data_IF_938961080780
#
_entry.id   IF_938961080780
#
_cell.length_a   1.000
_cell.length_b   1.000
_cell.length_c   1.000
_cell.angle_alpha   90.00
_cell.angle_beta   90.00
_cell.angle_gamma   90.00
#
_symmetry.space_group_name_H-M   'P 1'
#
loop_
_entity.id
_entity.type
_entity.pdbx_description
1 polymer ?
#
# COMPACT_ATOMS: atom_id res chain seq x y z
N UNK A 1 5.23 17.27 0.03
CA UNK A 1 6.08 16.29 -1.32
C UNK A 1 4.22 16.24 -1.70
N UNK A 2 4.10 17.57 -2.39
CA UNK A 2 2.49 17.52 -3.55
C UNK A 2 2.83 17.17 -4.30
N UNK A 3 2.48 16.10 -5.31
CA UNK A 3 2.41 15.61 -6.65
C UNK A 3 1.45 15.89 -6.97
N UNK A 4 1.33 15.84 -8.56
CA UNK A 4 -0.09 15.49 -8.91
C UNK A 4 -0.78 15.11 -8.12
N UNK A 5 -2.50 14.97 -8.27
CA UNK A 5 -3.46 14.27 -7.61
C UNK A 5 -2.91 13.12 -7.08
N UNK A 6 -1.92 12.18 -5.93
CA UNK A 6 -2.57 10.88 -5.41
C UNK A 6 -3.55 10.15 -5.73
N UNK A 7 -4.94 10.22 -6.05
CA UNK A 7 -5.81 9.14 -5.52
C UNK A 7 -6.94 10.16 -6.83
N UNK A 8 -6.83 10.23 -8.07
CA UNK A 8 -7.55 10.22 -9.08
C UNK A 8 -9.00 8.80 -9.02
N UNK A 9 -8.27 7.98 -8.57
CA UNK A 9 -9.43 6.76 -8.69
C UNK A 9 -10.81 6.55 -8.48
N UNK A 10 -11.09 7.34 -7.18
CA UNK A 10 -11.84 7.95 -6.70
C UNK A 10 -12.75 9.35 -7.24
N UNK A 11 -12.05 10.10 -7.68
CA UNK A 11 -12.69 11.27 -8.13
C UNK A 11 -13.09 11.24 -9.53
N UNK A 12 -11.97 10.87 -10.42
CA UNK A 12 -11.68 10.71 -11.69
C UNK A 12 -12.19 9.71 -12.54
N UNK A 13 -12.08 8.34 -11.70
CA UNK A 13 -12.28 7.34 -12.52
C UNK A 13 -10.82 6.84 -12.85
N UNK A 14 -9.43 7.47 -12.69
CA UNK A 14 -8.45 7.06 -13.67
C UNK A 14 -7.83 6.55 -12.71
N UNK A 15 -6.72 6.25 -13.12
CA UNK A 15 -5.38 5.86 -12.43
C UNK A 15 -4.39 6.32 -13.41
N UNK A 16 -3.39 7.29 -12.85
CA UNK A 16 -2.40 7.62 -13.06
C UNK A 16 -0.75 7.14 -12.11
N UNK A 17 -0.15 6.73 -13.27
CA UNK A 17 1.56 6.29 -13.19
C UNK A 17 2.37 7.35 -12.84
N UNK A 18 2.99 7.24 -11.88
CA UNK A 18 4.33 8.28 -11.82
C UNK A 18 5.11 8.12 -12.80
N UNK A 19 5.27 9.45 -13.15
CA UNK A 19 7.32 9.45 -14.48
C UNK A 19 7.90 9.66 -13.89
N UNK A 20 9.43 9.21 -14.17
CA UNK A 20 10.58 9.53 -13.71
C UNK A 20 11.48 10.26 -15.18
N UNK A 21 12.48 10.78 -14.98
CA UNK A 21 13.30 11.11 -15.45
C UNK A 21 14.71 10.60 -15.54
N UNK A 22 15.57 10.59 -16.31
CA UNK A 22 17.02 9.24 -16.21
C UNK A 22 18.01 10.58 -15.43
N UNK A 23 18.60 10.09 -14.99
CA UNK A 23 19.86 10.64 -14.78
C UNK A 23 20.65 10.80 -15.05
N UNK A 24 21.48 11.90 -15.67
CA UNK A 24 22.62 12.14 -16.28
C UNK A 24 23.97 11.17 -16.40
N UNK A 25 23.98 11.34 -14.91
CA UNK A 25 25.23 10.45 -14.06
C UNK A 25 25.24 9.11 -13.71
N UNK A 26 23.95 8.46 -14.86
CA UNK A 26 23.72 6.98 -14.18
C UNK A 26 23.56 6.34 -13.51
N UNK A 27 23.17 6.96 -12.14
CA UNK A 27 22.66 7.22 -10.78
C UNK A 27 20.40 6.85 -11.05
N UNK A 28 20.12 6.53 -9.74
CA UNK A 28 18.74 6.61 -9.82
C UNK A 28 18.25 7.17 -10.72
N UNK A 29 16.92 6.95 -11.09
CA UNK A 29 16.61 8.43 -12.05
C UNK A 29 15.47 8.75 -10.81
N UNK A 30 15.52 10.40 -11.79
CA UNK A 30 14.47 11.05 -10.61
C UNK A 30 12.88 11.67 -10.27
N UNK A 31 12.25 11.34 -10.05
CA UNK A 31 10.62 11.57 -9.84
C UNK A 31 10.47 12.75 -10.45
N UNK A 32 9.43 12.35 -12.27
CA UNK A 32 8.86 13.05 -12.61
C UNK A 32 7.68 13.64 -11.43
N UNK A 33 7.37 15.17 -11.73
CA UNK A 33 5.87 15.59 -11.10
C UNK A 33 5.07 15.17 -11.23
N UNK A 34 4.85 14.79 -12.92
CA UNK A 34 3.35 14.31 -13.43
C UNK A 34 3.20 13.22 -13.48
N UNK A 35 2.38 12.88 -13.05
CA UNK A 35 1.73 11.35 -13.49
C UNK A 35 1.07 10.67 -15.00
N UNK A 36 1.11 9.69 -15.58
CA UNK A 36 0.21 9.56 -16.91
C UNK A 36 -0.71 8.53 -16.85
N UNK A 37 -1.66 9.02 -17.24
CA UNK A 37 -3.15 7.94 -17.32
C UNK A 37 -2.66 6.36 -17.70
N UNK A 38 -2.98 5.68 -16.73
CA UNK A 38 -2.56 4.21 -17.48
C UNK A 38 -4.73 3.88 -18.24
N UNK A 39 -4.52 3.75 -19.04
CA UNK A 39 -6.25 3.11 -19.94
C UNK A 39 -6.46 1.95 -19.03
N UNK A 40 -7.91 1.84 -18.42
CA UNK A 40 -8.69 0.96 -17.98
C UNK A 40 -8.67 0.74 -16.89
N UNK A 41 -7.60 0.88 -15.75
CA UNK A 41 -7.26 0.70 -14.40
C UNK A 41 -7.92 0.90 -13.53
N UNK A 42 -8.25 2.48 -13.52
CA UNK A 42 -8.72 3.36 -12.74
C UNK A 42 -10.67 2.76 -12.96
N UNK A 43 -10.92 2.63 -14.14
CA UNK A 43 -12.20 1.85 -14.16
C UNK A 43 -12.70 0.62 -13.29
N UNK A 44 -11.43 -0.40 -13.86
CA UNK A 44 -11.14 -1.88 -13.25
C UNK A 44 -10.97 -1.79 -11.14
N UNK A 45 -10.23 -0.52 -11.19
CA UNK A 45 -9.93 -0.77 -9.50
C UNK A 45 -11.73 0.08 -9.03
N UNK A 46 -12.12 0.59 -9.76
CA UNK A 46 -13.52 0.90 -9.19
C UNK A 46 -14.36 0.15 -9.29
N UNK A 47 -14.40 -0.45 -10.21
CA UNK A 47 -15.65 -1.77 -10.31
C UNK A 47 -15.25 -2.83 -9.29
N UNK A 48 -13.76 -3.24 -8.87
CA UNK A 48 -13.36 -3.72 -7.99
C UNK A 48 -13.57 -3.55 -6.21
N UNK A 49 -13.92 -1.81 -6.46
CA UNK A 49 -14.53 -1.50 -5.04
C UNK A 49 -15.76 -1.60 -4.77
N UNK A 50 -16.31 -1.20 -5.80
CA UNK A 50 -17.87 -1.64 -6.04
C UNK A 50 -18.35 -2.83 -5.41
N UNK A 51 -17.58 -3.86 -6.04
CA UNK A 51 -18.01 -5.67 -5.74
C UNK A 51 -17.88 -6.22 -4.60
N UNK A 52 -16.44 -5.21 -4.36
CA UNK A 52 -16.35 -5.22 -2.43
C UNK A 52 -17.07 -4.78 -1.48
N UNK A 53 -17.89 -3.38 -1.51
CA UNK A 53 -18.77 -3.20 -0.96
C UNK A 53 -19.88 -4.15 -1.30
N UNK A 54 -20.22 -4.71 -2.32
CA UNK A 54 -21.35 -5.12 -2.13
C UNK A 54 -21.30 -6.82 -1.27
N UNK A 55 -19.83 -7.18 -1.19
CA UNK A 55 -19.49 -8.44 -0.64
C UNK A 55 -20.01 -8.01 1.06
N UNK A 56 -19.17 -6.55 1.66
CA UNK A 56 -19.79 -6.21 2.91
C UNK A 56 -21.12 -5.97 2.98
N UNK A 57 -21.96 -5.99 2.19
CA UNK A 57 -23.69 -5.20 2.27
C UNK A 57 -24.21 -7.10 2.18
N UNK A 58 -24.10 -7.86 1.55
CA UNK A 58 -24.26 -9.17 1.13
C UNK A 58 -24.17 -9.71 2.70
N UNK A 59 -22.64 -9.71 3.20
CA UNK A 59 -22.52 -10.76 4.64
C UNK A 59 -23.15 -9.92 6.02
N UNK A 60 -23.10 -8.80 5.49
CA UNK A 60 -24.16 -7.89 6.38
C UNK A 60 -25.62 -8.51 6.79
N UNK A 61 -25.93 -8.76 5.91
CA UNK A 61 -27.64 -9.13 5.34
C UNK A 61 -27.46 -10.14 6.14
N UNK A 62 -26.61 -11.54 5.50
CA UNK A 62 -26.68 -12.60 6.00
C UNK A 62 -26.50 -12.69 7.49
N UNK A 63 -25.74 -11.89 8.14
CA UNK A 63 -25.71 -12.08 9.62
C UNK A 63 -26.29 -11.50 10.11
N UNK A 64 -27.43 -10.14 9.57
CA UNK A 64 -28.50 -9.59 10.29
C UNK A 64 -29.77 -10.79 10.22
N UNK A 65 -30.09 -11.37 8.87
CA UNK A 65 -31.11 -11.93 8.54
C UNK A 65 -31.29 -13.60 8.53
N UNK A 66 -30.01 -13.96 8.87
CA UNK A 66 -29.42 -15.47 8.52
C UNK A 66 -29.78 -15.94 7.05
N UNK A 67 -29.24 -14.92 5.86
CA UNK A 67 -30.30 -15.21 5.02
C UNK A 67 -28.75 -16.12 4.34
N UNK A 68 -29.05 -16.99 3.74
CA UNK A 68 -28.59 -18.14 3.28
C UNK A 68 -28.00 -17.66 1.66
N UNK A 69 -28.93 -17.05 1.00
CA UNK A 69 -28.75 -16.24 -0.43
C UNK A 69 -27.71 -15.50 -0.15
N UNK A 70 -28.28 -14.27 0.14
CA UNK A 70 -27.02 -13.84 0.78
C UNK A 70 -25.74 -13.82 0.93
N UNK A 71 -25.45 -14.71 1.43
CA UNK A 71 -24.23 -15.35 1.43
C UNK A 71 -23.80 -15.70 0.53
N UNK A 72 -24.08 -16.38 -0.96
CA UNK A 72 -24.03 -17.04 -1.46
C UNK A 72 -23.77 -15.67 -2.51
N UNK A 73 -24.25 -15.23 -2.76
CA UNK A 73 -23.75 -13.97 -3.29
C UNK A 73 -22.59 -13.07 -3.12
N UNK A 74 -22.48 -13.02 -1.30
CA UNK A 74 -21.86 -12.68 -1.05
C UNK A 74 -20.18 -13.31 -1.88
N UNK A 75 -19.93 -14.38 -1.88
CA UNK A 75 -19.26 -15.11 -2.43
C UNK A 75 -18.79 -15.41 -3.30
N UNK A 76 -20.11 -15.32 -4.47
CA UNK A 76 -19.86 -14.88 -6.01
C UNK A 76 -19.22 -13.76 -6.15
N UNK A 77 -19.85 -12.71 -5.46
CA UNK A 77 -18.84 -11.22 -5.61
C UNK A 77 -17.33 -11.25 -5.55
N UNK A 78 -17.24 -11.76 -4.57
CA UNK A 78 -15.77 -11.60 -3.83
C UNK A 78 -14.92 -12.77 -4.59
N UNK A 79 -15.17 -13.60 -5.49
CA UNK A 79 -14.87 -14.00 -6.97
C UNK A 79 -14.42 -13.11 -8.08
N UNK A 80 -15.46 -12.97 -8.02
CA UNK A 80 -15.55 -11.90 -9.46
C UNK A 80 -14.78 -10.46 -9.20
N UNK A 81 -14.51 -10.06 -7.68
CA UNK A 81 -13.35 -9.06 -7.60
C UNK A 81 -12.28 -9.55 -7.46
N UNK A 82 -11.71 -11.00 -7.25
CA UNK A 82 -10.54 -11.04 -7.21
C UNK A 82 -9.66 -11.08 -9.10
N UNK A 83 -10.83 -12.02 -9.93
CA UNK A 83 -10.97 -11.88 -10.90
C UNK A 83 -10.40 -10.32 -11.46
N UNK A 84 -11.47 -9.50 -11.13
CA UNK A 84 -11.27 -7.86 -11.47
C UNK A 84 -10.02 -7.20 -11.21
N UNK A 85 -9.55 -7.50 -9.87
CA UNK A 85 -8.02 -7.05 -9.27
C UNK A 85 -7.05 -8.06 -9.98
N UNK A 86 -7.05 -8.89 -10.73
CA UNK A 86 -6.05 -9.48 -11.32
C UNK A 86 -5.79 -8.84 -12.49
N UNK A 87 -7.07 -8.65 -13.79
CA UNK A 87 -6.98 -7.96 -14.52
C UNK A 87 -6.91 -6.65 -14.36
N UNK A 88 -6.76 -6.02 -13.47
CA UNK A 88 -6.63 -4.56 -13.14
C UNK A 88 -5.01 -4.53 -12.97
N UNK A 89 -4.19 -5.48 -12.66
CA UNK A 89 -2.77 -5.56 -12.33
C UNK A 89 -2.12 -5.81 -13.71
N UNK A 90 -3.08 -6.82 -14.67
CA UNK A 90 -2.50 -7.26 -15.46
C UNK A 90 -2.72 -5.87 -17.01
N UNK A 91 -3.94 -4.84 -16.59
CA UNK A 91 -3.64 -3.72 -17.31
C UNK A 91 -2.48 -2.55 -17.16
N UNK A 92 -2.41 -2.84 -15.59
CA UNK A 92 -1.38 -2.03 -14.88
C UNK A 92 0.12 -2.40 -15.65
N UNK A 93 0.29 -3.33 -15.26
CA UNK A 93 1.74 -3.99 -15.92
C UNK A 93 2.00 -3.58 -16.93
N UNK A 94 0.91 -4.19 -17.91
CA UNK A 94 0.99 -4.14 -19.47
C UNK A 94 0.95 -2.52 -20.38
N UNK A 95 0.07 -1.42 -19.71
CA UNK A 95 0.09 -0.59 -19.67
C UNK A 95 1.53 0.69 -19.42
N UNK A 96 2.16 0.24 -18.82
CA UNK A 96 3.31 0.57 -17.83
C UNK A 96 4.81 0.37 -18.52
N UNK A 97 4.68 -1.48 -18.92
CA UNK A 97 5.82 -1.60 -20.13
C UNK A 97 4.93 -1.01 -21.46
N UNK A 98 4.32 -1.32 -21.97
CA UNK A 98 4.16 -0.26 -23.48
C UNK A 98 3.80 0.39 -23.82
N UNK A 99 3.96 1.62 -22.54
CA UNK A 99 3.35 2.92 -23.14
C UNK A 99 5.02 3.76 -23.31
N UNK A 100 5.24 4.13 -24.45
CA UNK A 100 6.21 4.25 -24.92
C UNK A 100 6.29 6.56 -24.97
N UNK A 101 5.07 6.47 -25.55
CA UNK A 101 4.90 7.61 -25.84
C UNK A 101 4.28 8.71 -24.62
N UNK A 102 5.34 8.73 -23.46
CA UNK A 102 5.14 9.61 -22.55
C UNK A 102 4.20 10.67 -22.90
N UNK A 103 5.47 11.60 -23.79
CA UNK A 103 5.50 12.72 -23.75
C UNK A 103 3.78 13.44 -24.37
N UNK A 104 3.54 12.78 -25.27
CA UNK A 104 2.24 12.95 -26.62
C UNK A 104 1.06 13.19 -25.36
N UNK A 105 1.12 11.88 -24.82
CA UNK A 105 -0.16 11.58 -23.57
C UNK A 105 0.31 12.79 -22.55
N UNK A 106 1.08 12.62 -21.96
CA UNK A 106 1.09 13.97 -20.93
C UNK A 106 0.60 15.26 -21.15
N UNK A 107 1.07 15.93 -22.57
CA UNK A 107 0.51 16.91 -23.45
C UNK A 107 -0.98 17.11 -23.53
N UNK A 108 -1.64 15.74 -24.19
CA UNK A 108 -3.14 16.02 -24.31
C UNK A 108 -3.74 15.84 -22.55
N UNK A 109 -3.33 15.19 -21.57
CA UNK A 109 -3.29 15.11 -20.47
C UNK A 109 -3.66 17.14 -19.77
N UNK A 110 -2.74 17.22 -20.04
CA UNK A 110 -2.39 18.67 -19.51
C UNK A 110 -2.61 19.66 -20.12
N UNK A 111 -3.38 19.31 -21.34
CA UNK A 111 -4.28 20.15 -21.89
C UNK A 111 -5.34 20.09 -21.42
N UNK A 112 -6.19 19.18 -21.00
CA UNK A 112 -7.23 19.27 -20.61
C UNK A 112 -7.34 19.91 -18.82
N UNK A 113 -6.10 19.52 -18.77
CA UNK A 113 -5.98 19.51 -17.05
C UNK A 113 -4.62 20.71 -16.83
N UNK A 114 -4.66 22.01 -17.20
CA UNK A 114 -3.75 22.79 -16.92
C UNK A 114 -3.34 23.38 -15.48
N UNK A 115 -4.13 22.84 -14.15
CA UNK A 115 -3.85 23.05 -13.03
C UNK A 115 -2.62 22.22 -12.80
N UNK A 116 -2.70 21.03 -13.30
CA UNK A 116 -1.44 20.47 -12.31
C UNK A 116 -0.05 21.11 -12.94
N UNK A 117 0.34 22.11 -13.65
CA UNK A 117 1.47 23.31 -14.11
C UNK A 117 1.57 23.68 -12.75
N UNK A 118 0.36 24.49 -12.11
CA UNK A 118 0.87 24.76 -11.19
C UNK A 118 0.94 24.48 -9.73
N UNK A 119 0.38 23.80 -9.71
CA UNK A 119 0.90 22.39 -8.17
C UNK A 119 2.16 21.94 -8.69
N UNK A 120 2.87 21.59 -9.99
CA UNK A 120 3.97 20.80 -10.42
C UNK A 120 5.13 21.89 -9.96
N UNK A 121 4.47 23.31 -10.01
CA UNK A 121 5.92 24.55 -10.63
C UNK A 121 5.71 25.00 -8.60
N UNK A 122 4.80 25.24 -8.31
CA UNK A 122 4.68 25.35 -6.61
C UNK A 122 5.49 24.28 -5.57
N UNK A 123 6.06 23.23 -6.27
CA UNK A 123 6.40 22.17 -5.46
C UNK A 123 7.99 22.19 -6.14
N UNK A 124 8.04 22.77 -7.40
CA UNK A 124 9.64 23.21 -7.70
C UNK A 124 10.37 24.46 -6.95
N UNK A 125 9.40 25.48 -6.71
CA UNK A 125 9.74 26.43 -6.00
C UNK A 125 9.98 26.35 -4.65
N UNK A 126 9.14 25.31 -4.00
CA UNK A 126 9.38 24.82 -2.50
C UNK A 126 10.79 24.39 -2.58
N UNK A 127 11.50 23.87 -3.59
CA UNK A 127 12.59 23.03 -3.79
C UNK A 127 13.43 24.06 -3.97
N UNK A 128 13.57 25.27 -4.28
CA UNK A 128 14.15 26.34 -4.37
C UNK A 128 15.17 26.49 -2.89
N UNK A 129 15.96 26.91 -2.95
CA UNK A 129 16.69 28.26 -1.93
C UNK A 129 15.86 29.48 -1.32
N UNK A 130 15.02 29.16 -1.61
CA UNK A 130 13.85 30.18 -1.53
C UNK A 130 13.30 30.40 0.14
N UNK A 131 13.62 32.18 0.56
CA UNK A 131 13.34 32.38 1.85
C UNK A 131 11.90 31.93 2.07
N UNK A 132 11.01 31.96 3.07
CA UNK A 132 9.50 31.62 3.13
C UNK A 132 8.69 32.92 2.66
N UNK A 133 9.21 34.32 2.74
CA UNK A 133 8.64 35.20 2.66
C UNK A 133 8.42 35.61 0.80
N UNK A 134 9.87 35.11 0.60
CA UNK A 134 9.35 35.00 -1.02
C UNK A 134 8.60 34.03 -2.14
N UNK A 135 8.87 32.72 -1.12
CA UNK A 135 7.92 31.82 -1.73
C UNK A 135 6.58 32.00 -1.37
N UNK A 136 5.94 33.17 -0.37
CA UNK A 136 4.56 33.22 -0.24
C UNK A 136 4.22 34.20 -1.17
N UNK A 137 5.48 35.22 -1.68
CA UNK A 137 5.02 36.18 -2.79
C UNK A 137 5.17 35.84 -3.66
N UNK A 138 5.00 34.64 -4.21
CA UNK A 138 4.91 34.40 -5.62
C UNK A 138 3.62 34.23 -6.23
N UNK A 139 3.03 34.65 -6.96
CA UNK A 139 1.83 34.05 -7.71
C UNK A 139 1.32 33.26 -8.29
N UNK A 140 -0.02 32.52 -8.16
CA UNK A 140 -0.19 31.14 -8.93
C UNK A 140 0.38 31.18 -10.39
N UNK A 141 0.27 32.58 -11.16
CA UNK A 141 0.68 32.20 -12.03
C UNK A 141 1.72 31.97 -12.79
N UNK A 142 3.29 32.64 -11.68
CA UNK A 142 4.57 32.13 -11.32
C UNK A 142 4.49 30.90 -11.43
N UNK A 143 3.83 29.84 -10.57
CA UNK A 143 4.09 28.82 -10.17
C UNK A 143 3.71 28.05 -11.22
N UNK A 144 2.10 28.38 -12.15
CA UNK A 144 2.11 27.56 -13.63
C UNK A 144 3.15 27.76 -14.20
N UNK A 145 3.95 28.84 -14.50
CA UNK A 145 4.53 28.93 -15.84
C UNK A 145 6.10 28.28 -15.04
N UNK A 146 6.19 27.67 -13.99
CA UNK A 146 7.67 27.26 -13.72
C UNK A 146 6.84 25.78 -13.81
N UNK A 147 6.06 25.12 -13.85
CA UNK A 147 5.78 23.75 -14.01
C UNK A 147 5.40 23.76 -16.08
N UNK A 148 5.01 24.53 -16.08
CA UNK A 148 5.24 24.77 -18.37
C UNK A 148 6.76 24.06 -18.54
N UNK A 149 7.53 25.26 -17.77
CA UNK A 149 8.88 25.66 -18.02
C UNK A 149 9.34 23.84 -17.98
N UNK A 150 9.27 23.59 -16.86
CA UNK A 150 9.77 22.21 -16.32
C UNK A 150 9.25 20.90 -17.42
N UNK A 151 7.93 21.52 -17.80
CA UNK A 151 7.05 19.73 -18.60
C UNK A 151 8.21 20.14 -19.82
N UNK A 152 8.23 21.42 -20.76
CA UNK A 152 9.21 21.78 -21.76
C UNK A 152 10.32 21.15 -21.62
N UNK A 153 11.15 21.10 -20.84
CA UNK A 153 12.65 20.77 -20.78
C UNK A 153 12.73 19.40 -20.64
N UNK A 154 12.21 19.34 -19.34
CA UNK A 154 11.86 17.62 -19.23
C UNK A 154 10.81 16.36 -20.03
N UNK A 155 9.89 17.10 -20.40
CA UNK A 155 8.56 15.95 -21.17
C UNK A 155 9.13 15.12 -21.69
N UNK A 156 9.53 15.66 -22.82
CA UNK A 156 10.27 14.40 -23.42
C UNK A 156 11.16 13.31 -23.01
N UNK A 157 11.58 13.30 -22.03
CA UNK A 157 12.85 12.40 -21.49
C UNK A 157 12.18 11.89 -19.80
N UNK A 158 10.79 11.79 -19.77
CA UNK A 158 9.93 11.34 -19.03
C UNK A 158 9.62 9.84 -19.79
N UNK A 159 9.58 9.14 -18.60
CA UNK A 159 8.96 7.87 -18.83
C UNK A 159 8.12 6.14 -17.70
N UNK A 160 7.74 5.60 -18.00
CA UNK A 160 7.17 4.86 -16.99
C UNK A 160 8.29 3.55 -16.80
N UNK A 161 8.27 3.23 -15.59
CA UNK A 161 8.51 1.65 -14.96
C UNK A 161 8.29 1.15 -14.11
N UNK A 162 8.11 -0.09 -13.67
CA UNK A 162 7.56 -0.71 -13.05
C UNK A 162 8.61 -0.67 -11.65
N UNK A 163 9.96 -0.23 -11.99
CA UNK A 163 10.60 -0.76 -10.95
C UNK A 163 11.00 0.59 -10.11
N UNK A 164 10.37 1.84 -10.33
CA UNK A 164 10.28 3.44 -10.24
C UNK A 164 8.95 3.32 -9.57
N UNK A 165 8.08 2.89 -10.40
CA UNK A 165 6.50 2.71 -9.31
C UNK A 165 5.89 1.35 -8.22
N UNK A 166 6.96 1.08 -7.00
CA UNK A 166 6.82 0.00 -6.25
C UNK A 166 5.52 -0.06 -5.55
N UNK A 167 5.64 0.52 -5.09
CA UNK A 167 4.50 1.50 -3.83
C UNK A 167 3.19 1.27 -4.70
N UNK A 168 2.49 1.59 -5.75
CA UNK A 168 1.32 1.42 -6.28
C UNK A 168 0.98 0.16 -6.91
N UNK A 169 2.04 -0.94 -7.35
CA UNK A 169 2.21 -2.08 -7.77
C UNK A 169 1.87 -3.16 -6.21
N UNK A 170 2.84 -2.43 -5.11
CA UNK A 170 2.67 -3.33 -3.91
C UNK A 170 0.86 -3.55 -3.45
N UNK A 171 0.63 -1.97 -3.49
CA UNK A 171 -0.55 -1.75 -2.88
C UNK A 171 -1.55 -2.59 -3.35
N UNK A 172 -2.10 -2.78 -5.29
CA UNK A 172 -2.61 -3.63 -5.95
C UNK A 172 -2.18 -5.29 -5.23
N UNK A 173 -1.04 -5.39 -5.35
CA UNK A 173 -0.96 -6.73 -4.79
C UNK A 173 -1.58 -7.31 -3.71
N UNK A 174 -1.12 -5.86 -2.42
CA UNK A 174 -1.71 -6.65 -1.12
C UNK A 174 -3.40 -6.45 -1.10
N UNK A 175 -3.75 -5.68 -1.97
CA UNK A 175 -5.18 -6.06 -1.85
C UNK A 175 -6.06 -7.13 -2.63
N UNK A 176 -4.89 -7.91 -3.53
CA UNK A 176 -5.31 -9.14 -4.41
C UNK A 176 -5.23 -10.45 -2.86
N UNK A 177 -4.06 -9.96 -2.92
CA UNK A 177 -3.32 -11.06 -1.40
C UNK A 177 -4.76 -10.90 -0.71
N UNK A 178 -5.38 -9.92 0.09
CA UNK A 178 -6.20 -9.55 1.24
C UNK A 178 -7.38 -10.54 0.56
N UNK A 179 -7.79 -9.95 -0.95
CA UNK A 179 -8.57 -11.16 -1.28
C UNK A 179 -9.07 -12.49 -1.46
N UNK A 180 -7.60 -12.96 -1.84
CA UNK A 180 -7.46 -14.14 -2.27
C UNK A 180 -7.86 -14.93 -0.91
N UNK A 181 -6.64 -14.19 0.51
CA UNK A 181 -6.70 -14.93 1.64
C UNK A 181 -7.90 -15.13 2.04
N UNK A 182 -8.69 -14.09 2.23
CA UNK A 182 -10.24 -14.13 2.42
C UNK A 182 -10.96 -15.49 1.84
N UNK A 183 -11.09 -15.28 0.44
CA UNK A 183 -11.64 -16.12 -0.59
C UNK A 183 -10.95 -17.78 0.37
N UNK A 184 -9.81 -17.76 0.75
CA UNK A 184 -9.07 -19.04 0.99
C UNK A 184 -9.43 -19.99 2.70
N UNK A 185 -9.69 -18.71 3.43
CA UNK A 185 -10.24 -19.15 4.82
C UNK A 185 -11.56 -19.07 4.89
N UNK A 186 -12.51 -18.34 3.89
CA UNK A 186 -14.02 -18.69 3.69
C UNK A 186 -14.50 -19.59 3.68
N UNK A 187 -13.84 -20.27 2.48
CA UNK A 187 -14.59 -21.93 2.38
C UNK A 187 -14.01 -22.89 2.83
N UNK A 188 -13.37 -23.22 3.44
CA UNK A 188 -12.15 -24.11 4.27
C UNK A 188 -12.42 -24.39 5.92
N UNK A 189 -13.40 -23.01 6.22
CA UNK A 189 -13.32 -23.53 8.11
C UNK A 189 -14.09 -24.60 8.17
N UNK A 190 -15.49 -24.77 7.87
CA UNK A 190 -16.11 -26.14 8.72
C UNK A 190 -14.97 -27.42 8.37
N UNK A 191 -15.04 -27.78 7.56
CA UNK A 191 -13.82 -28.85 7.40
C UNK A 191 -12.62 -28.37 7.67
N UNK A 192 -11.82 -27.70 8.23
CA UNK A 192 -10.86 -27.41 9.08
C UNK A 192 -10.96 -27.48 10.69
N UNK A 193 -12.04 -27.00 10.67
CA UNK A 193 -12.84 -27.47 12.18
C UNK A 193 -12.43 -28.30 12.51
N UNK A 194 -13.42 -29.56 11.61
CA UNK A 194 -13.39 -31.00 11.91
C UNK A 194 -12.31 -31.82 11.47
N UNK A 195 -11.48 -31.32 11.22
CA UNK A 195 -9.81 -31.61 11.20
C UNK A 195 -9.03 -31.41 12.78
N UNK A 196 -9.21 -30.13 13.24
CA UNK A 196 -8.61 -29.63 14.52
C UNK A 196 -8.71 -30.99 15.39
N UNK A 197 -7.90 -31.27 16.49
CA UNK A 197 -7.89 -31.73 17.66
C UNK A 197 -8.60 -31.25 18.56
N UNK A 198 -8.67 -32.34 19.81
CA UNK A 198 -9.56 -31.43 20.54
C UNK A 198 -9.19 -29.91 21.40
N UNK A 199 -10.55 -29.23 21.62
CA UNK A 199 -9.70 -27.96 22.66
C UNK A 199 -8.59 -28.00 23.41
N UNK A 200 -8.47 -29.33 24.35
CA UNK A 200 -7.29 -29.22 25.49
C UNK A 200 -6.35 -29.40 24.73
N UNK A 201 -6.13 -30.46 23.45
CA UNK A 201 -4.94 -30.41 22.74
C UNK A 201 -4.32 -28.94 22.23
N UNK A 202 -5.29 -28.35 21.46
CA UNK A 202 -5.19 -27.03 21.02
C UNK A 202 -4.30 -25.82 21.86
N UNK A 203 -5.40 -26.06 23.16
CA UNK A 203 -4.73 -24.88 24.40
C UNK A 203 -3.98 -25.44 25.04
N UNK A 204 -2.93 -26.95 25.12
CA UNK A 204 -1.77 -27.24 25.72
C UNK A 204 -0.97 -26.69 24.23
N UNK A 205 -1.11 -27.20 23.08
CA UNK A 205 -0.10 -27.18 22.25
C UNK A 205 0.34 -25.05 22.58
N UNK A 206 -0.94 -24.44 22.31
CA UNK A 206 -0.73 -22.98 22.42
C UNK A 206 -0.16 -22.57 23.92
N UNK A 207 -0.21 -22.91 24.99
CA UNK A 207 0.64 -23.25 26.21
C UNK A 207 2.23 -23.18 25.59
N UNK A 208 2.07 -24.44 25.34
CA UNK A 208 4.03 -24.68 24.86
C UNK A 208 4.41 -23.94 24.07
N UNK A 209 3.68 -23.83 23.17
CA UNK A 209 4.69 -22.34 22.03
C UNK A 209 4.35 -21.42 22.52
N UNK A 210 3.64 -20.69 23.60
CA UNK A 210 3.94 -19.55 24.10
C UNK A 210 5.36 -19.14 24.74
N UNK A 211 5.16 -20.45 25.70
CA UNK A 211 6.21 -20.92 26.76
C UNK A 211 7.84 -20.29 25.95
N UNK A 212 7.63 -21.41 24.87
CA UNK A 212 8.92 -21.34 23.77
C UNK A 212 9.07 -20.12 23.45
N UNK A 213 7.81 -18.98 23.29
CA UNK A 213 8.22 -17.70 21.90
C UNK A 213 8.72 -16.90 23.27
N UNK A 214 8.24 -17.35 24.99
CA UNK A 214 8.65 -16.31 25.85
C UNK A 214 10.27 -16.20 26.17
N UNK A 215 10.35 -17.86 26.03
CA UNK A 215 11.85 -17.97 26.34
C UNK A 215 12.96 -17.17 25.41
N UNK A 216 12.48 -17.74 24.10
CA UNK A 216 12.93 -17.04 22.90
C UNK A 216 13.32 -16.08 22.20
N UNK A 217 12.05 -15.02 22.89
CA UNK A 217 12.20 -13.76 22.82
C UNK A 217 13.04 -13.45 23.87
N UNK A 218 12.79 -14.25 24.70
CA UNK A 218 14.10 -13.38 25.95
C UNK A 218 15.60 -13.96 25.25
N UNK A 219 16.09 -14.79 24.36
CA UNK A 219 17.39 -15.14 23.96
C UNK A 219 17.44 -13.63 23.17
N UNK A 220 16.31 -13.38 22.16
CA UNK A 220 16.16 -12.30 20.68
C UNK A 220 16.86 -10.53 21.66
N UNK A 221 16.31 -10.60 22.67
CA UNK A 221 16.51 -9.33 23.04
C UNK A 221 18.24 -9.44 23.83
N UNK A 222 18.37 -10.10 24.25
CA UNK A 222 19.82 -11.11 24.91
C UNK A 222 20.54 -10.57 23.63
N UNK A 223 20.70 -11.24 22.59
CA UNK A 223 21.37 -11.39 21.39
C UNK A 223 21.19 -9.46 20.50
N UNK A 224 20.10 -9.22 20.88
CA UNK A 224 19.80 -8.12 20.15
C UNK A 224 20.31 -7.11 20.80
N UNK A 225 20.90 -7.01 22.41
CA UNK A 225 21.50 -5.98 22.80
C UNK A 225 22.56 -6.13 22.61
N UNK A 226 23.61 -7.40 22.46
CA UNK A 226 24.73 -7.63 22.24
C UNK A 226 24.75 -6.93 20.60
N UNK A 227 24.40 -7.16 20.22
CA UNK A 227 24.43 -6.63 18.44
C UNK A 227 24.01 -4.97 18.45
N UNK A 228 23.50 -4.24 19.14
CA UNK A 228 22.80 -3.28 19.03
C UNK A 228 24.40 -2.59 19.72
N UNK A 229 25.38 -2.80 20.68
CA UNK A 229 26.28 -2.94 21.38
C UNK A 229 27.51 -2.37 20.69
N UNK A 230 27.68 -3.55 19.46
CA UNK A 230 28.32 -3.46 18.48
C UNK A 230 28.51 -2.51 17.33
N UNK A 231 27.11 -2.22 16.93
CA UNK A 231 26.74 -1.52 16.35
C UNK A 231 26.58 -0.40 16.28
N UNK A 232 26.16 -0.21 17.28
CA UNK A 232 25.66 1.29 17.60
C UNK A 232 26.26 2.20 19.04
N UNK A 233 27.28 1.37 19.46
CA UNK A 233 27.84 1.53 20.97
C UNK A 233 27.10 1.75 21.93
N UNK A 234 26.12 1.06 21.94
CA UNK A 234 24.85 1.38 22.87
C UNK A 234 24.04 -0.32 23.17
N UNK A 235 23.98 -0.85 24.01
CA UNK A 235 23.13 -2.61 24.27
C UNK A 235 21.11 -2.16 24.13
N UNK A 236 21.50 -0.16 24.45
CA UNK A 236 19.59 -0.57 24.09
C UNK A 236 19.33 1.31 24.07
N UNK A 237 18.44 1.53 23.40
CA UNK A 237 17.91 3.06 23.08
C UNK A 237 16.64 3.54 22.80
N UNK A 238 15.60 2.51 23.28
CA UNK A 238 13.77 2.67 23.16
C UNK A 238 13.78 3.40 21.59
N UNK A 239 14.27 2.75 20.95
CA UNK A 239 13.83 2.87 19.33
C UNK A 239 12.57 1.66 19.34
N UNK A 240 11.93 2.35 17.74
CA UNK A 240 10.34 1.54 17.96
C UNK A 240 10.93 0.14 17.44
N UNK A 241 11.95 -0.40 17.21
CA UNK A 241 12.01 -1.84 17.20
C UNK A 241 12.80 -2.62 18.26
N UNK A 242 13.49 -2.33 19.30
CA UNK A 242 13.79 -2.42 20.84
C UNK A 242 12.31 -2.57 21.29
N UNK A 243 11.57 -1.55 21.71
CA UNK A 243 10.44 -0.98 22.49
C UNK A 243 9.58 -2.22 21.79
N UNK A 244 9.10 -2.18 20.69
CA UNK A 244 8.38 -3.20 19.88
C UNK A 244 8.72 -5.00 20.21
N UNK A 245 10.13 -5.01 20.77
CA UNK A 245 10.26 -6.59 20.89
C UNK A 245 10.27 -6.72 22.41
N UNK A 246 10.26 -5.36 23.25
CA UNK A 246 9.93 -5.73 24.76
C UNK A 246 8.47 -5.62 24.82
N UNK A 247 7.48 -4.69 24.01
CA UNK A 247 6.30 -5.61 23.78
C UNK A 247 6.14 -6.30 23.81
N UNK A 248 6.44 -7.20 22.95
CA UNK A 248 6.07 -8.70 22.45
C UNK A 248 6.40 -9.90 23.79
N UNK A 249 7.22 -9.51 24.30
CA UNK A 249 8.03 -10.70 25.47
C UNK A 249 7.09 -10.49 26.49
N UNK A 250 6.84 -8.77 26.92
CA UNK A 250 5.88 -8.43 28.36
C UNK A 250 4.04 -9.23 27.81
N UNK A 251 3.96 -9.43 26.32
CA UNK A 251 2.56 -9.63 25.90
C UNK A 251 2.64 -11.35 26.74
N UNK A 252 3.59 -11.97 26.08
CA UNK A 252 3.85 -13.33 26.14
C UNK A 252 3.97 -13.82 27.63
N UNK A 253 4.51 -12.59 28.51
CA UNK A 253 4.59 -12.70 29.91
C UNK A 253 3.73 -12.80 30.76
N UNK A 254 2.54 -11.59 30.43
CA UNK A 254 1.60 -11.61 30.83
C UNK A 254 0.49 -12.66 30.37
N UNK A 255 0.53 -13.18 29.39
CA UNK A 255 0.09 -14.45 29.02
C UNK A 255 0.28 -15.50 29.49
N UNK A 256 1.18 -15.72 29.86
CA UNK A 256 1.90 -16.96 31.07
C UNK A 256 1.10 -16.82 32.52
N UNK A 257 1.72 -15.31 33.16
CA UNK A 257 1.69 -15.35 33.86
C UNK A 257 0.00 -15.28 34.38
N UNK A 258 -0.91 -14.71 33.04
CA UNK A 258 -2.27 -14.59 33.87
C UNK A 258 -2.64 -16.10 33.84
N UNK A 259 -2.88 -17.55 32.51
CA UNK A 259 -2.93 -18.39 32.94
C UNK A 259 -2.14 -19.45 34.06
N UNK A 260 -1.18 -19.36 34.39
CA UNK A 260 -0.64 -19.85 36.00
C UNK A 260 -1.17 -19.06 37.00
N UNK A 261 -1.45 -17.96 37.14
CA UNK A 261 -2.39 -17.37 38.22
C UNK A 261 -4.14 -17.70 38.09
N UNK A 262 -4.64 -17.80 37.11
CA UNK A 262 -6.24 -18.17 36.95
C UNK A 262 -6.78 -19.55 36.46
N UNK A 263 -5.57 -20.00 36.43
CA UNK A 263 -5.90 -21.64 35.85
C UNK A 263 -7.01 -21.54 34.62
N UNK A 264 -6.87 -20.97 34.03
CA UNK A 264 -7.89 -21.71 32.72
C UNK A 264 -7.28 -22.56 31.97
#
# INVERSE_FOLDING_TARGET
MATVSKFSVFTEFAYRAGTFIPNPMGEKPFSGFFRVEIPYVGPMLVVAGILLLGVIVAFAIYLYQNNEAAKKIGHVLLKISLVVQIIAIGFLVSGIKSTTDVFPKLQTQLAADSSQYAIVGREINSKQNLSAQEFAALTPAQHEQAGRNFFQNNGSKMFLSLNTNPVEVAGLLTALAGTFFVIMFAFRTDKLIERLPSLDSLDSLMYKTACLAFAGLAMLLITGAIWANESWGRPWGFDSKETGALVAWLTYAAFLHTRISRGW
#
